data_IF_990717726099
#
_entry.id   IF_990717726099
#
_cell.length_a   1.000
_cell.length_b   1.000
_cell.length_c   1.000
_cell.angle_alpha   90.00
_cell.angle_beta   90.00
_cell.angle_gamma   90.00
#
_symmetry.space_group_name_H-M   'P 1'
#
loop_
_entity.id
_entity.type
_entity.pdbx_description
1 polymer ?
#
# COMPACT_ATOMS: atom_id res chain seq x y z
N UNK A 1 -3.12 23.56 -23.40
CA UNK A 1 -3.01 22.18 -23.62
C UNK A 1 -4.13 21.71 -23.00
N UNK A 2 -5.31 21.20 -23.87
CA UNK A 2 -6.50 20.60 -22.71
C UNK A 2 -6.83 18.83 -23.34
N UNK A 3 -5.85 17.94 -22.31
CA UNK A 3 -5.65 16.90 -22.01
C UNK A 3 -7.25 16.22 -22.35
N UNK A 4 -7.16 15.30 -23.45
CA UNK A 4 -8.52 14.58 -23.63
C UNK A 4 -8.06 13.27 -22.82
N UNK A 5 -9.39 13.56 -21.91
CA UNK A 5 -9.65 11.82 -21.29
C UNK A 5 -9.69 10.47 -22.33
N UNK A 6 -9.54 9.52 -22.56
CA UNK A 6 -10.18 8.62 -22.93
C UNK A 6 -11.38 8.11 -22.21
N UNK A 7 -12.16 7.58 -22.16
CA UNK A 7 -13.46 7.30 -21.48
C UNK A 7 -13.19 5.76 -21.24
N UNK A 8 -12.73 5.46 -20.24
CA UNK A 8 -13.03 4.11 -19.78
C UNK A 8 -14.08 3.09 -20.30
N UNK A 9 -13.07 2.29 -20.91
CA UNK A 9 -14.29 1.37 -21.51
C UNK A 9 -14.11 -0.31 -20.43
N UNK A 10 -15.43 -1.00 -20.04
CA UNK A 10 -15.55 -2.02 -19.52
C UNK A 10 -15.00 -2.92 -20.57
N UNK A 11 -14.64 -3.93 -20.24
CA UNK A 11 -14.39 -4.95 -21.04
C UNK A 11 -15.48 -6.17 -21.05
N UNK A 12 -16.33 -6.05 -22.10
CA UNK A 12 -17.50 -6.73 -22.04
C UNK A 12 -17.80 -7.93 -21.09
N UNK A 13 -16.63 -8.47 -20.88
CA UNK A 13 -17.21 -9.76 -19.70
C UNK A 13 -17.13 -9.26 -18.29
N UNK A 14 -16.87 -8.02 -17.83
CA UNK A 14 -17.01 -7.41 -16.53
C UNK A 14 -18.25 -6.84 -16.21
N UNK A 15 -19.52 -7.25 -17.43
CA UNK A 15 -20.46 -5.99 -17.00
C UNK A 15 -21.10 -6.29 -15.87
N UNK A 16 -21.32 -5.20 -14.96
CA UNK A 16 -22.10 -4.58 -14.24
C UNK A 16 -20.98 -4.90 -13.07
N UNK A 17 -21.50 -3.71 -11.85
CA UNK A 17 -20.64 -3.86 -10.72
C UNK A 17 -20.05 -4.99 -10.05
N UNK A 18 -21.00 -5.72 -9.78
CA UNK A 18 -20.90 -7.19 -9.11
C UNK A 18 -19.98 -8.09 -9.72
N UNK A 19 -20.05 -8.16 -11.11
CA UNK A 19 -18.37 -8.79 -11.53
C UNK A 19 -17.20 -8.45 -11.79
N UNK A 20 -17.48 -7.08 -11.50
CA UNK A 20 -15.72 -6.04 -11.71
C UNK A 20 -15.28 -6.40 -9.65
N UNK A 21 -15.99 -6.23 -8.80
CA UNK A 21 -16.03 -6.84 -7.70
C UNK A 21 -15.60 -8.41 -7.22
N UNK A 22 -16.29 -8.95 -8.05
CA UNK A 22 -15.88 -10.35 -7.44
C UNK A 22 -14.32 -11.07 -8.37
N UNK A 23 -14.13 -10.28 -9.82
CA UNK A 23 -13.33 -10.97 -10.46
C UNK A 23 -11.65 -10.83 -9.55
N UNK A 24 -11.42 -9.21 -9.11
CA UNK A 24 -10.45 -9.12 -8.65
C UNK A 24 -10.33 -10.33 -7.60
N UNK A 25 -11.24 -10.46 -6.30
CA UNK A 25 -11.11 -11.64 -5.42
C UNK A 25 -10.44 -12.57 -5.85
N UNK A 26 -11.02 -13.21 -6.96
CA UNK A 26 -10.58 -14.64 -7.38
C UNK A 26 -8.96 -14.42 -7.98
N UNK A 27 -8.76 -13.72 -7.99
CA UNK A 27 -7.14 -13.44 -8.92
C UNK A 27 -6.24 -12.90 -7.96
N UNK A 28 -6.20 -12.94 -6.99
CA UNK A 28 -5.05 -12.87 -5.82
C UNK A 28 -3.68 -12.81 -6.18
N UNK A 29 -2.88 -13.09 -6.87
CA UNK A 29 -1.91 -13.51 -7.65
C UNK A 29 -0.86 -14.37 -6.80
N UNK A 30 0.41 -13.94 -6.80
CA UNK A 30 1.34 -14.57 -6.07
C UNK A 30 1.74 -13.86 -4.95
N UNK A 31 1.95 -13.61 -3.68
CA UNK A 31 1.96 -13.08 -2.66
C UNK A 31 3.48 -12.19 -3.30
N UNK A 32 4.03 -11.53 -3.03
CA UNK A 32 5.59 -10.45 -3.07
C UNK A 32 6.05 -11.29 -1.92
N UNK A 33 7.54 -11.59 -2.28
CA UNK A 33 8.81 -11.64 -0.84
C UNK A 33 8.60 -10.48 -0.34
N UNK A 34 7.81 -10.30 0.68
CA UNK A 34 7.49 -8.95 1.70
C UNK A 34 8.98 -9.17 2.52
N UNK A 35 9.47 -8.13 2.90
CA UNK A 35 10.43 -8.07 3.97
C UNK A 35 9.99 -7.14 5.30
N UNK A 36 9.34 -7.64 6.08
CA UNK A 36 8.86 -6.79 7.45
C UNK A 36 9.79 -5.91 7.76
N UNK A 37 9.53 -4.00 8.28
CA UNK A 37 10.48 -3.28 8.82
C UNK A 37 8.99 -2.98 10.12
N UNK A 38 9.89 -2.64 11.53
CA UNK A 38 8.82 -1.89 12.31
C UNK A 38 9.42 -0.33 12.47
N UNK A 39 8.88 0.52 11.74
CA UNK A 39 9.15 1.79 12.97
C UNK A 39 7.94 1.71 14.19
N UNK A 40 9.08 2.44 15.13
CA UNK A 40 8.69 3.15 16.75
C UNK A 40 7.86 4.50 15.71
N UNK A 41 6.69 4.72 16.99
CA UNK A 41 6.09 6.10 16.87
C UNK A 41 6.10 6.81 17.87
N UNK A 42 6.17 8.10 17.79
CA UNK A 42 6.75 9.29 18.68
C UNK A 42 5.97 9.06 20.16
N UNK A 43 4.51 8.32 19.93
CA UNK A 43 3.81 8.05 21.32
C UNK A 43 4.33 6.80 21.48
N UNK A 44 5.32 6.63 21.03
CA UNK A 44 5.99 5.15 21.78
C UNK A 44 5.28 3.35 21.40
N UNK A 45 4.32 3.44 20.55
CA UNK A 45 3.89 2.71 19.44
C UNK A 45 5.02 2.32 18.28
N UNK A 46 4.31 1.32 17.49
CA UNK A 46 4.60 0.74 16.39
C UNK A 46 3.75 1.25 15.19
N UNK A 47 4.31 0.91 14.25
CA UNK A 47 3.84 0.81 12.83
C UNK A 47 4.85 0.18 11.58
N UNK A 48 3.80 -1.17 11.18
CA UNK A 48 4.41 -2.41 10.46
C UNK A 48 4.56 -1.53 8.72
N UNK A 49 5.95 -2.06 8.47
CA UNK A 49 6.11 -2.39 6.83
C UNK A 49 6.23 -2.82 6.36
N UNK A 50 5.93 -3.28 5.32
CA UNK A 50 6.05 -4.44 4.62
C UNK A 50 6.74 -4.21 3.18
N UNK A 51 7.94 -4.27 3.11
CA UNK A 51 8.31 -3.98 1.59
C UNK A 51 8.52 -5.02 0.59
N UNK A 52 7.99 -4.94 -0.64
CA UNK A 52 8.29 -5.81 -1.53
C UNK A 52 8.96 -5.63 -2.59
N UNK A 53 9.63 -4.19 -2.41
CA UNK A 53 11.15 -4.32 -3.03
C UNK A 53 11.53 -2.81 -2.42
N UNK A 54 12.61 -3.19 -2.35
CA UNK A 54 13.36 -1.38 -2.09
C UNK A 54 15.19 -1.60 -3.41
N UNK A 55 14.95 -0.67 -3.72
CA UNK A 55 15.58 -0.16 -4.81
C UNK A 55 16.48 1.04 -4.79
N UNK A 56 17.44 1.67 -4.26
CA UNK A 56 17.81 2.95 -4.25
C UNK A 56 18.04 3.80 -5.49
N UNK A 57 17.36 4.94 -5.89
CA UNK A 57 17.23 5.44 -6.81
C UNK A 57 16.30 5.20 -7.80
N UNK A 58 15.41 4.69 -7.75
CA UNK A 58 13.88 4.12 -8.05
C UNK A 58 12.46 5.04 -7.34
N UNK A 59 11.86 5.36 -8.45
CA UNK A 59 10.47 5.71 -7.59
C UNK A 59 10.42 4.55 -6.87
N UNK A 60 9.31 5.91 -5.53
CA UNK A 60 9.19 4.97 -4.79
C UNK A 60 7.38 4.86 -4.43
N UNK A 61 6.75 3.67 -4.36
CA UNK A 61 5.12 3.79 -4.05
C UNK A 61 5.07 3.27 -2.75
N UNK A 62 4.13 4.44 -1.99
CA UNK A 62 3.83 3.98 -0.67
C UNK A 62 2.75 3.38 -0.51
N UNK A 63 2.18 2.51 -0.19
CA UNK A 63 0.34 2.16 -0.37
C UNK A 63 -0.01 2.06 1.45
N UNK A 64 -0.96 3.06 1.50
CA UNK A 64 -1.42 2.79 2.19
C UNK A 64 -3.04 1.89 2.32
N UNK A 65 -2.99 0.41 2.63
CA UNK A 65 -4.68 0.05 2.72
C UNK A 65 -5.27 0.10 3.06
N UNK A 66 -6.72 0.11 2.89
CA UNK A 66 -8.44 -0.02 3.43
C UNK A 66 -8.35 -0.61 4.51
N UNK A 67 -9.96 0.03 5.11
CA UNK A 67 -10.25 -0.85 6.27
C UNK A 67 -10.15 -2.23 5.97
N UNK A 68 -9.52 -2.74 7.48
CA UNK A 68 -9.07 -4.42 7.65
C UNK A 68 -7.95 -4.97 6.44
N UNK A 69 -7.60 -4.18 5.83
CA UNK A 69 -6.55 -4.31 4.91
C UNK A 69 -5.05 -4.60 5.44
N UNK A 70 -4.53 -5.54 4.44
CA UNK A 70 -3.21 -5.50 4.66
C UNK A 70 -2.12 -5.39 3.73
N UNK A 71 -0.99 -6.01 3.07
CA UNK A 71 0.11 -6.61 2.79
C UNK A 71 -0.63 -7.84 1.88
N UNK A 72 -1.24 -8.32 2.02
CA UNK A 72 -2.28 -9.56 2.05
C UNK A 72 -2.82 -9.53 1.12
N UNK A 73 -3.72 -8.34 1.29
CA UNK A 73 -4.88 -7.77 0.19
C UNK A 73 -4.72 -8.37 -1.48
N UNK A 74 -5.82 -8.34 -2.04
CA UNK A 74 -5.70 -8.54 -3.33
C UNK A 74 -4.89 -7.35 -4.17
N UNK A 75 -5.95 -6.36 -3.89
CA UNK A 75 -5.03 -5.34 -4.64
C UNK A 75 -3.73 -5.04 -3.96
N UNK A 76 -3.08 -5.29 -2.91
CA UNK A 76 -2.16 -4.94 -2.46
C UNK A 76 -1.18 -5.54 -3.14
N UNK A 77 -1.32 -7.05 -2.95
CA UNK A 77 -0.62 -7.56 -3.82
C UNK A 77 -0.28 -7.97 -5.24
N UNK A 78 -1.44 -6.98 -5.85
CA UNK A 78 -1.55 -7.13 -7.40
C UNK A 78 -0.50 -5.72 -7.71
N UNK A 79 -0.91 -4.98 -7.04
CA UNK A 79 -0.35 -3.24 -7.15
C UNK A 79 1.40 -3.65 -7.19
N UNK A 80 1.46 -4.41 -5.65
CA UNK A 80 3.33 -3.89 -5.56
C UNK A 80 4.10 -5.29 -6.42
N UNK A 81 2.87 -6.48 -7.05
CA UNK A 81 3.87 -6.77 -8.10
C UNK A 81 4.16 -6.10 -9.72
N UNK A 82 2.82 -5.49 -9.84
CA UNK A 82 3.15 -3.82 -10.89
C UNK A 82 4.23 -3.20 -10.58
N UNK A 83 4.32 -2.15 -9.77
CA UNK A 83 5.76 -1.82 -9.03
C UNK A 83 6.88 -2.39 -9.27
N UNK A 84 7.44 -3.71 -8.66
CA UNK A 84 8.08 -4.32 -8.49
C UNK A 84 8.72 -5.08 -9.95
N UNK A 85 7.55 -5.62 -11.08
CA UNK A 85 7.94 -5.27 -12.79
C UNK A 85 8.27 -4.24 -13.29
N UNK A 86 8.15 -2.83 -12.68
CA UNK A 86 7.97 -1.69 -13.40
C UNK A 86 9.04 -0.85 -12.98
N UNK A 87 10.36 -1.61 -12.24
CA UNK A 87 11.64 -1.58 -11.22
C UNK A 87 11.46 -1.09 -10.44
N UNK A 88 10.41 -0.09 -9.58
CA UNK A 88 10.29 0.58 -8.47
C UNK A 88 10.30 -0.23 -7.47
N UNK A 89 10.30 0.67 -6.69
CA UNK A 89 10.72 0.35 -4.97
C UNK A 89 9.32 0.41 -4.58
N UNK A 90 8.44 -0.55 -3.60
CA UNK A 90 7.43 -0.93 -3.32
C UNK A 90 7.10 -1.25 -1.53
N UNK A 91 6.12 -0.67 -0.83
CA UNK A 91 6.25 -0.84 0.22
C UNK A 91 4.85 -0.70 0.38
N UNK A 92 4.35 -1.63 1.83
CA UNK A 92 2.70 -1.32 2.08
C UNK A 92 3.11 -1.01 3.72
N UNK A 93 2.15 0.20 3.78
CA UNK A 93 2.33 0.48 5.48
C UNK A 93 1.16 0.16 6.01
N UNK A 94 1.36 -1.01 7.35
CA UNK A 94 0.03 -1.24 8.28
C UNK A 94 -0.18 -0.41 9.01
N UNK A 95 -1.77 0.00 9.23
CA UNK A 95 -2.47 1.18 9.87
C UNK A 95 -2.40 -0.21 11.16
N UNK A 96 -2.45 1.11 12.25
CA UNK A 96 -2.27 0.17 13.79
C UNK A 96 -3.33 -0.98 13.86
N UNK A 97 -3.17 -2.15 14.23
CA UNK A 97 -3.31 -3.68 14.71
C UNK A 97 -3.85 -4.16 13.18
N UNK A 98 -3.24 -3.71 12.34
CA UNK A 98 -3.36 -4.46 10.87
C UNK A 98 -2.43 -5.33 10.08
N UNK A 99 -1.40 -5.01 11.21
CA UNK A 99 -0.14 -6.20 10.76
C UNK A 99 -0.08 -7.57 10.96
N UNK A 100 -1.19 -7.84 12.27
CA UNK A 100 -1.26 -9.76 13.06
C UNK A 100 -0.30 -9.07 14.06
N UNK A 101 0.16 -8.10 14.30
CA UNK A 101 0.58 -7.78 15.83
C UNK A 101 -0.12 -6.80 16.61
N UNK A 102 -0.71 -7.16 17.70
CA UNK A 102 -1.42 -6.23 18.52
C UNK A 102 -0.34 -4.77 18.73
N UNK A 103 -0.67 -3.71 18.54
CA UNK A 103 -0.14 -2.36 19.37
C UNK A 103 0.15 -2.25 20.88
N UNK A 104 0.96 -1.73 20.80
CA UNK A 104 1.47 -1.33 22.68
C UNK A 104 0.26 -0.54 23.07
N UNK A 105 -0.41 0.40 22.24
CA UNK A 105 -1.46 1.48 22.97
C UNK A 105 -2.90 0.75 22.33
N UNK A 106 -4.26 1.35 23.77
CA UNK A 106 -5.19 1.07 22.55
C UNK A 106 -5.75 1.95 21.78
N UNK A 107 -4.82 2.15 20.64
CA UNK A 107 -5.22 3.28 19.35
C UNK A 107 -5.43 2.92 18.31
N UNK A 108 -6.80 2.91 18.22
CA UNK A 108 -6.97 2.44 16.47
C UNK A 108 -6.86 3.52 15.34
N UNK A 109 -6.60 3.04 13.75
CA UNK A 109 -6.19 3.31 12.87
C UNK A 109 -8.01 4.44 12.68
N UNK A 110 -7.95 5.24 11.52
CA UNK A 110 -9.48 5.75 11.19
C UNK A 110 -9.26 6.44 9.65
N UNK A 111 -10.39 6.62 9.17
CA UNK A 111 -10.01 7.95 7.99
C UNK A 111 -9.38 8.72 8.01
N UNK A 112 -9.92 9.44 9.14
CA UNK A 112 -9.17 10.49 9.73
C UNK A 112 -7.69 10.65 10.08
N UNK A 113 -6.88 9.44 10.05
CA UNK A 113 -5.16 9.54 10.79
C UNK A 113 -4.34 10.11 9.87
N UNK A 114 -4.39 11.26 9.14
CA UNK A 114 -3.27 11.93 8.52
C UNK A 114 -2.37 12.22 9.23
N UNK A 115 -2.35 12.44 10.43
CA UNK A 115 -1.43 13.42 11.13
C UNK A 115 -0.01 11.93 10.89
N UNK A 116 -0.36 10.64 11.63
CA UNK A 116 0.31 9.40 11.01
C UNK A 116 0.59 9.16 10.08
N UNK A 117 0.07 8.78 8.91
CA UNK A 117 -0.02 9.61 7.31
C UNK A 117 1.46 10.77 7.35
N UNK A 118 0.85 11.66 7.45
CA UNK A 118 1.80 12.46 7.36
C UNK A 118 3.65 12.72 7.79
N UNK A 119 3.44 11.88 9.02
CA UNK A 119 4.52 11.36 9.69
C UNK A 119 5.28 10.23 8.84
N UNK A 120 4.79 9.88 8.59
CA UNK A 120 5.05 8.25 7.63
C UNK A 120 5.75 8.81 6.58
N UNK A 121 4.94 9.57 5.67
CA UNK A 121 5.92 10.13 4.72
C UNK A 121 7.22 10.88 5.02
N UNK A 122 6.99 12.05 5.44
CA UNK A 122 8.15 12.57 6.15
C UNK A 122 9.34 11.73 6.53
N UNK A 123 9.02 10.36 7.30
CA UNK A 123 10.14 9.90 7.56
C UNK A 123 10.78 9.11 6.09
N UNK A 124 9.77 8.48 5.32
CA UNK A 124 9.86 8.50 3.91
C UNK A 124 10.90 9.23 3.00
N UNK A 125 10.32 10.71 3.22
CA UNK A 125 11.09 11.81 2.38
C UNK A 125 12.55 11.86 3.01
N UNK A 126 12.79 11.67 4.17
CA UNK A 126 14.23 11.88 4.87
C UNK A 126 15.25 10.51 4.42
N UNK A 127 14.24 9.52 4.39
CA UNK A 127 15.58 8.58 4.01
C UNK A 127 15.97 7.68 2.80
N UNK A 128 14.96 8.40 1.95
CA UNK A 128 14.95 8.42 0.42
C UNK A 128 15.03 9.41 -0.31
N UNK A 129 15.58 10.67 0.15
CA UNK A 129 15.30 12.43 -0.44
C UNK A 129 15.42 12.22 -2.10
N UNK A 130 15.81 11.02 -2.86
CA UNK A 130 16.66 11.48 -3.98
C UNK A 130 15.69 10.39 -4.90
N UNK A 131 14.26 9.69 -4.23
CA UNK A 131 13.38 9.01 -4.89
C UNK A 131 12.45 9.82 -5.46
N UNK A 132 11.78 10.15 -6.65
CA UNK A 132 11.00 10.53 -7.24
C UNK A 132 9.34 10.36 -6.85
#
# INVERSE_FOLDING_TARGET
MAGTSVPYRVPCWLAGAHLQTIWPLLRKGRLPPYRRERWDTPDGDFVDLDWAAERPGTPLVVLFHGLEGSSRSHYARALMRAVAAAGWSGVVVHFRGCSGTPNRLARAYHSGDAAEIDWILQRFRQRWPDAP
#
